data_IF_225917047639
#
_entry.id   IF_225917047639
#
_cell.length_a   1.000
_cell.length_b   1.000
_cell.length_c   1.000
_cell.angle_alpha   90.00
_cell.angle_beta   90.00
_cell.angle_gamma   90.00
#
_symmetry.space_group_name_H-M   'P 1'
#
loop_
_entity.id
_entity.type
_entity.pdbx_description
1 polymer ?
#
# COMPACT_ATOMS: atom_id res chain seq x y z
N UNK A 1 -12.87 -15.02 28.69
CA UNK A 1 -11.69 -14.84 27.95
C UNK A 1 -11.76 -14.88 26.55
N UNK A 2 -13.04 -15.69 25.64
CA UNK A 2 -12.83 -16.19 24.61
C UNK A 2 -13.19 -15.29 23.91
N UNK A 3 -14.27 -14.59 24.03
CA UNK A 3 -14.88 -13.01 23.67
C UNK A 3 -14.35 -12.25 23.36
N UNK A 4 -13.00 -11.75 23.98
CA UNK A 4 -11.44 -10.85 24.36
C UNK A 4 -10.71 -11.52 22.89
N UNK A 5 -10.71 -12.62 22.83
CA UNK A 5 -9.87 -13.04 21.65
C UNK A 5 -10.58 -12.86 20.00
N UNK A 6 -11.31 -13.29 19.90
CA UNK A 6 -12.75 -12.93 18.63
C UNK A 6 -12.21 -11.91 18.25
N UNK A 7 -12.84 -10.72 19.27
CA UNK A 7 -12.42 -9.36 19.25
C UNK A 7 -11.13 -8.36 18.64
N UNK A 8 -9.89 -8.93 18.92
CA UNK A 8 -8.96 -8.85 18.58
C UNK A 8 -8.38 -9.40 17.43
N UNK A 9 -9.02 -10.54 17.11
CA UNK A 9 -8.64 -11.00 15.72
C UNK A 9 -9.68 -10.30 13.94
N UNK A 10 -10.97 -9.93 14.78
CA UNK A 10 -11.47 -9.25 14.14
C UNK A 10 -11.14 -7.73 13.92
N UNK A 11 -10.07 -7.22 14.53
CA UNK A 11 -9.64 -6.03 14.64
C UNK A 11 -8.71 -5.91 13.86
N UNK A 12 -7.51 -6.80 14.25
CA UNK A 12 -6.80 -7.37 13.33
C UNK A 12 -7.09 -7.59 11.60
N UNK A 13 -7.91 -8.26 11.39
CA UNK A 13 -8.55 -8.16 9.97
C UNK A 13 -9.18 -7.53 9.62
N UNK A 14 -9.79 -5.91 9.95
CA UNK A 14 -10.40 -4.90 9.93
C UNK A 14 -8.79 -4.21 9.47
N UNK A 15 -7.95 -4.14 10.41
CA UNK A 15 -6.88 -3.18 9.81
C UNK A 15 -5.71 -4.07 9.02
N UNK A 16 -5.75 -5.08 8.49
CA UNK A 16 -5.46 -5.67 7.41
C UNK A 16 -6.14 -5.26 6.08
N UNK A 17 -7.13 -5.38 5.97
CA UNK A 17 -7.81 -5.19 5.37
C UNK A 17 -7.81 -3.49 4.13
N UNK A 18 -8.11 -2.54 5.36
CA UNK A 18 -7.74 -1.27 5.67
C UNK A 18 -6.61 -0.86 4.53
N UNK A 19 -5.34 -1.33 5.35
CA UNK A 19 -4.21 -1.21 4.63
C UNK A 19 -4.04 -2.23 3.18
N UNK A 20 -4.69 -2.89 2.77
CA UNK A 20 -4.60 -3.93 1.54
C UNK A 20 -5.56 -2.55 0.53
N UNK A 21 -6.35 -2.04 1.08
CA UNK A 21 -7.10 -1.01 0.50
C UNK A 21 -6.44 0.52 0.05
N UNK A 22 -5.34 1.06 1.45
CA UNK A 22 -4.54 1.91 0.77
C UNK A 22 -3.36 1.64 -0.36
N UNK A 23 -3.14 0.21 -0.57
CA UNK A 23 -2.35 -0.29 -1.29
C UNK A 23 -2.69 -0.33 -2.98
N UNK A 24 -4.35 -0.86 -2.83
CA UNK A 24 -4.77 -0.76 -4.01
C UNK A 24 -5.07 0.35 -4.60
N UNK A 25 -5.67 1.84 -3.45
CA UNK A 25 -5.64 2.88 -4.06
C UNK A 25 -4.70 3.57 -4.85
N UNK A 26 -3.36 3.10 -3.68
CA UNK A 26 -1.74 3.76 -4.59
C UNK A 26 -1.95 3.68 -6.35
N UNK A 27 -2.00 2.07 -5.65
CA UNK A 27 -1.66 1.16 -7.46
C UNK A 27 -3.10 1.74 -8.33
N UNK A 28 -4.03 2.21 -7.91
CA UNK A 28 -5.21 2.47 -9.09
C UNK A 28 -4.92 3.96 -9.40
N UNK A 29 -4.64 4.76 -8.17
CA UNK A 29 -4.15 5.97 -8.26
C UNK A 29 -3.24 6.12 -9.28
N UNK A 30 -2.04 5.51 -9.41
CA UNK A 30 -0.81 5.53 -10.08
C UNK A 30 -1.25 4.91 -11.90
N UNK A 31 -2.35 3.73 -11.75
CA UNK A 31 -2.01 3.08 -13.07
C UNK A 31 -3.24 3.97 -13.94
N UNK A 32 -4.68 4.62 -13.43
CA UNK A 32 -5.52 5.51 -14.07
C UNK A 32 -4.77 6.57 -14.11
N UNK A 33 -4.58 7.59 -13.73
CA UNK A 33 -3.30 8.45 -13.65
C UNK A 33 -2.80 8.56 -14.77
N UNK A 34 -1.80 7.28 -15.10
CA UNK A 34 -0.87 7.32 -16.09
C UNK A 34 -1.60 6.89 -17.50
N UNK A 35 -2.88 6.07 -17.42
CA UNK A 35 -3.66 5.51 -18.74
C UNK A 35 -4.06 7.46 -18.81
N UNK A 36 -5.01 7.93 -18.17
CA UNK A 36 -5.61 9.26 -18.54
C UNK A 36 -4.64 10.36 -19.22
N UNK A 37 -3.46 10.52 -18.10
CA UNK A 37 -2.12 11.49 -18.29
C UNK A 37 -1.86 10.80 -20.05
N UNK A 38 -1.94 10.15 -20.67
CA UNK A 38 -0.97 9.45 -21.91
C UNK A 38 -2.46 10.04 -22.58
N UNK A 39 -3.19 9.94 -22.41
CA UNK A 39 -4.82 10.50 -22.84
C UNK A 39 -4.97 11.76 -23.05
N UNK A 40 -3.92 12.71 -22.45
CA UNK A 40 -4.27 14.35 -22.60
C UNK A 40 -4.90 14.32 -21.57
N UNK A 41 -5.87 13.90 -20.64
CA UNK A 41 -6.56 14.32 -19.56
C UNK A 41 -6.39 14.63 -18.90
N UNK A 42 -6.48 16.05 -18.13
CA UNK A 42 -5.85 16.81 -17.19
C UNK A 42 -5.98 16.16 -15.75
N UNK A 43 -7.16 15.23 -15.51
CA UNK A 43 -7.20 14.61 -14.09
C UNK A 43 -6.25 13.62 -14.22
N UNK A 44 -5.23 12.89 -15.21
CA UNK A 44 -4.76 12.28 -15.39
C UNK A 44 -3.37 12.25 -14.85
N UNK A 45 -2.99 13.42 -14.88
CA UNK A 45 -1.35 14.35 -14.40
C UNK A 45 -2.10 14.66 -13.20
N UNK A 46 -3.19 15.06 -12.46
CA UNK A 46 -3.46 15.42 -11.24
C UNK A 46 -3.37 13.96 -10.45
N UNK A 47 -4.05 13.29 -10.93
CA UNK A 47 -3.94 11.57 -9.98
C UNK A 47 -2.13 11.29 -10.33
N UNK A 48 -1.91 11.51 -10.98
CA UNK A 48 -0.17 11.05 -10.66
C UNK A 48 0.69 12.05 -10.34
N UNK A 49 0.55 13.41 -9.92
CA UNK A 49 1.12 14.41 -9.34
C UNK A 49 0.18 14.41 -7.75
N UNK A 50 -0.81 13.92 -7.27
CA UNK A 50 -0.73 13.34 -6.08
C UNK A 50 -0.13 12.32 -5.62
N UNK A 51 -0.27 10.77 -6.30
CA UNK A 51 0.62 9.54 -5.86
C UNK A 51 2.11 10.08 -5.50
N UNK A 52 2.40 10.63 -6.67
CA UNK A 52 4.07 11.20 -6.30
C UNK A 52 3.95 11.96 -4.95
N UNK A 53 3.42 13.04 -4.97
CA UNK A 53 3.61 13.35 -4.19
C UNK A 53 3.40 12.90 -2.14
N UNK A 54 2.33 12.10 -2.27
CA UNK A 54 1.89 11.47 -1.39
C UNK A 54 1.59 10.13 -1.14
N UNK A 55 1.82 9.37 -2.25
CA UNK A 55 1.69 7.93 -2.01
C UNK A 55 3.16 7.31 -1.12
N UNK A 56 4.22 7.71 -1.12
CA UNK A 56 4.80 8.00 0.27
C UNK A 56 4.36 7.50 1.43
N UNK A 57 3.77 8.49 2.38
CA UNK A 57 3.10 8.74 3.08
C UNK A 57 1.93 7.64 3.38
N UNK A 58 1.71 7.32 2.35
CA UNK A 58 0.17 6.52 2.28
C UNK A 58 0.80 5.17 2.11
N UNK A 59 1.78 4.78 1.65
CA UNK A 59 2.94 3.81 1.56
C UNK A 59 3.30 3.12 2.78
N UNK A 60 4.05 3.92 3.84
CA UNK A 60 4.77 4.17 5.09
C UNK A 60 3.26 3.69 5.85
N UNK A 61 1.86 4.74 5.82
CA UNK A 61 0.91 4.18 6.98
C UNK A 61 0.41 2.69 6.65
N UNK A 62 0.37 2.00 5.25
CA UNK A 62 0.21 0.24 5.04
C UNK A 62 1.28 -0.15 5.94
N UNK A 63 2.58 0.17 5.27
CA UNK A 63 3.10 -0.61 6.27
C UNK A 63 3.55 -0.88 7.44
N UNK A 64 2.95 0.22 8.37
CA UNK A 64 2.93 0.49 9.91
C UNK A 64 1.91 -0.69 10.09
N UNK A 65 0.61 -0.44 9.48
CA UNK A 65 -0.89 -1.30 9.59
C UNK A 65 -0.54 -2.64 9.45
N UNK A 66 0.14 -3.24 8.84
CA UNK A 66 0.81 -4.67 8.46
C UNK A 66 1.73 -4.96 9.63
N UNK A 67 2.67 -3.89 10.36
CA UNK A 67 3.54 -4.40 11.26
C UNK A 67 2.94 -4.66 12.36
N UNK A 68 2.21 -4.19 12.65
CA UNK A 68 0.74 -4.17 13.80
C UNK A 68 -0.10 -5.34 14.08
N UNK A 69 -0.61 -5.62 12.64
CA UNK A 69 -1.45 -7.03 11.98
C UNK A 69 0.10 -8.32 12.80
N UNK A 70 1.14 -7.79 12.11
CA UNK A 70 2.41 -9.09 12.32
C UNK A 70 2.09 -9.40 14.13
N UNK A 71 2.54 -8.44 14.80
CA UNK A 71 2.77 -8.18 16.25
C UNK A 71 1.36 -8.91 16.96
N UNK A 72 -0.05 -8.28 16.51
CA UNK A 72 -1.19 -8.99 16.85
C UNK A 72 -1.34 -10.40 16.65
N UNK A 73 -0.82 -10.82 15.37
CA UNK A 73 -0.53 -12.51 15.36
C UNK A 73 0.50 -13.23 15.92
N UNK A 74 1.49 -12.51 16.31
CA UNK A 74 2.66 -13.25 16.49
C UNK A 74 2.62 -14.31 17.97
N UNK A 75 1.72 -14.04 18.97
CA UNK A 75 1.49 -14.71 20.09
C UNK A 75 0.69 -15.80 20.31
N UNK A 76 -0.16 -16.51 19.05
CA UNK A 76 -1.35 -17.38 19.21
C UNK A 76 -1.30 -18.23 17.97
N UNK A 77 -0.73 -19.37 17.78
CA UNK A 77 -0.28 -20.16 16.56
C UNK A 77 -1.80 -20.73 16.38
N UNK A 78 -2.48 -20.33 15.45
CA UNK A 78 -4.20 -20.81 14.84
C UNK A 78 -3.64 -20.61 13.31
N UNK A 79 -3.83 -21.80 12.49
CA UNK A 79 -4.15 -21.43 11.08
C UNK A 79 -4.71 -20.00 10.51
N UNK A 80 -5.77 -19.53 11.12
CA UNK A 80 -6.07 -17.97 10.57
C UNK A 80 -5.26 -17.16 10.80
N UNK A 81 -4.10 -17.34 11.42
CA UNK A 81 -3.06 -16.36 11.74
C UNK A 81 -2.04 -16.40 11.19
N UNK A 82 -1.73 -17.91 10.82
CA UNK A 82 -0.68 -18.07 9.78
C UNK A 82 -1.20 -17.10 8.16
N UNK A 83 -1.97 -17.40 8.00
CA UNK A 83 -3.12 -16.46 6.81
C UNK A 83 -2.83 -15.35 6.85
N UNK A 84 -3.17 -14.71 7.65
CA UNK A 84 -2.92 -13.25 7.58
C UNK A 84 -1.08 -12.90 7.70
N UNK A 85 -0.85 -13.48 8.27
CA UNK A 85 0.67 -13.30 8.40
C UNK A 85 1.10 -13.86 6.96
N UNK A 86 0.76 -14.64 6.32
CA UNK A 86 1.14 -15.00 4.90
C UNK A 86 0.88 -13.55 3.72
N UNK A 87 -0.78 -13.38 4.13
CA UNK A 87 -1.32 -12.14 3.32
C UNK A 87 -0.46 -10.72 3.60
N UNK A 88 -0.26 -10.30 4.50
CA UNK A 88 0.21 -9.44 5.30
C UNK A 88 1.65 -9.23 4.63
N UNK A 89 2.82 -10.21 4.77
CA UNK A 89 4.08 -10.60 4.23
C UNK A 89 4.28 -10.37 2.59
N UNK A 90 3.18 -10.66 1.81
CA UNK A 90 3.06 -10.99 0.36
C UNK A 90 2.02 -9.43 -0.04
N UNK A 91 1.83 -9.11 0.61
CA UNK A 91 1.48 -7.67 0.26
C UNK A 91 2.17 -6.06 0.33
N UNK A 92 3.44 -6.77 1.47
CA UNK A 92 4.22 -5.82 1.83
C UNK A 92 5.04 -5.96 0.59
N UNK A 93 5.92 -7.01 -0.10
CA UNK A 93 6.70 -7.37 -1.13
C UNK A 93 5.43 -6.48 -2.21
N UNK A 94 4.76 -6.77 -2.47
CA UNK A 94 3.93 -6.19 -3.81
C UNK A 94 4.10 -4.88 -3.64
N UNK A 95 3.87 -4.30 -2.32
CA UNK A 95 3.91 -2.71 -2.21
C UNK A 95 5.77 -1.95 -2.60
N UNK A 96 6.37 -3.04 -2.02
CA UNK A 96 8.05 -2.36 -2.16
C UNK A 96 8.64 -1.94 -3.71
N UNK A 97 8.34 -3.88 -4.59
CA UNK A 97 8.33 -3.70 -5.94
C UNK A 97 7.34 -2.44 -6.52
N UNK A 98 6.00 -2.55 -6.68
CA UNK A 98 5.00 -1.17 -7.15
C UNK A 98 6.16 0.60 -6.53
N UNK A 99 6.30 0.47 -5.33
CA UNK A 99 7.00 1.34 -4.78
C UNK A 99 8.33 1.90 -5.57
N UNK A 100 8.68 1.12 -5.76
CA UNK A 100 10.10 1.25 -6.29
C UNK A 100 9.86 1.30 -8.16
N UNK A 101 9.19 1.20 -8.57
CA UNK A 101 8.99 1.33 -10.02
C UNK A 101 8.45 2.83 -10.04
N UNK A 102 7.69 3.06 -9.23
CA UNK A 102 6.46 4.37 -9.58
C UNK A 102 7.33 5.33 -8.99
N UNK A 103 8.69 5.54 -7.65
CA UNK A 103 9.64 6.47 -7.39
C UNK A 103 10.69 6.21 -8.43
N UNK A 104 11.01 5.48 -8.91
CA UNK A 104 12.28 5.36 -10.01
C UNK A 104 11.70 5.89 -11.60
N UNK A 105 10.48 5.72 -11.86
CA UNK A 105 9.81 6.81 -12.75
C UNK A 105 9.65 8.19 -12.72
N UNK A 106 9.70 8.47 -11.47
CA UNK A 106 9.76 9.74 -10.72
C UNK A 106 10.78 10.77 -11.00
N UNK A 107 11.89 10.01 -10.52
CA UNK A 107 13.50 10.06 -10.02
C UNK A 107 13.59 10.45 -11.42
N UNK A 108 13.88 9.63 -12.60
CA UNK A 108 14.30 9.68 -13.30
C UNK A 108 13.23 11.31 -14.62
N UNK A 109 12.07 11.55 -14.19
CA UNK A 109 11.48 12.56 -14.86
C UNK A 109 12.11 13.45 -14.15
N UNK A 110 12.48 13.37 -12.87
CA UNK A 110 13.18 14.60 -12.20
C UNK A 110 14.61 15.20 -12.68
N UNK A 111 15.23 14.54 -13.20
CA UNK A 111 16.33 14.60 -13.57
C UNK A 111 16.10 14.97 -15.10
N UNK A 112 15.37 14.89 -15.83
CA UNK A 112 15.50 15.00 -17.31
C UNK A 112 14.82 16.37 -17.37
N UNK A 113 14.23 16.68 -15.94
CA UNK A 113 13.66 18.55 -16.36
C UNK A 113 14.21 19.15 -15.70
N UNK A 114 15.77 18.48 -15.33
CA UNK A 114 16.88 20.17 -14.47
C UNK A 114 17.82 20.05 -15.58
N UNK A 115 18.34 18.76 -16.53
CA UNK A 115 19.10 18.98 -17.96
C UNK A 115 18.60 19.33 -19.18
N UNK A 116 17.34 19.65 -19.12
CA UNK A 116 16.87 20.14 -20.18
C UNK A 116 16.44 21.76 -19.87
#
# INVERSE_FOLDING_TARGET
MRYYIDEREKLAKLILRSSIGLDIFIYAGFFFGFVFGIAGAEIGFWLLGFVFRYGVHIGISSVVLKIVVIILSYKKDTYKKRELLSVGSSSMVLLFIIGAIVWGIYYIGKIMTAVG
#
